data_IF_340475538921
#
_entry.id   IF_340475538921
#
_cell.length_a   1.000
_cell.length_b   1.000
_cell.length_c   1.000
_cell.angle_alpha   90.00
_cell.angle_beta   90.00
_cell.angle_gamma   90.00
#
_symmetry.space_group_name_H-M   'P 1'
#
loop_
_entity.id
_entity.type
_entity.pdbx_description
1 polymer ?
#
# COMPACT_ATOMS: atom_id res chain seq x y z
N UNK A 1 -1.83 0.32 -24.83
CA UNK A 1 -1.26 1.63 -24.84
C UNK A 1 -1.83 2.34 -23.76
N UNK A 2 -1.35 2.57 -22.89
CA UNK A 2 -2.26 3.14 -21.78
C UNK A 2 -1.42 3.55 -20.54
N UNK A 3 0.11 4.09 -20.82
CA UNK A 3 0.64 4.90 -19.71
C UNK A 3 -0.08 6.38 -19.68
N UNK A 4 -0.46 6.87 -18.54
CA UNK A 4 -1.17 8.08 -18.44
C UNK A 4 -0.30 9.22 -18.93
N UNK A 5 -0.29 10.32 -20.04
CA UNK A 5 1.19 10.74 -20.76
C UNK A 5 1.52 12.04 -19.84
N UNK A 6 2.14 12.34 -19.40
CA UNK A 6 2.88 13.18 -18.58
C UNK A 6 2.61 14.22 -19.00
N UNK A 7 1.97 14.99 -17.80
CA UNK A 7 1.93 16.78 -18.81
C UNK A 7 3.12 17.18 -18.30
N UNK A 8 2.99 18.88 -18.59
CA UNK A 8 4.03 20.35 -18.94
C UNK A 8 4.60 20.01 -17.30
N UNK A 9 3.30 20.19 -16.10
CA UNK A 9 3.88 20.29 -14.51
C UNK A 9 3.72 19.17 -14.12
N UNK A 10 3.87 18.11 -14.62
CA UNK A 10 4.53 16.85 -13.98
C UNK A 10 5.27 16.58 -14.59
N UNK A 11 6.25 16.79 -16.21
CA UNK A 11 7.68 17.46 -16.19
C UNK A 11 8.44 17.63 -15.61
N UNK A 12 8.10 19.21 -15.42
CA UNK A 12 8.93 20.46 -14.50
C UNK A 12 8.78 19.62 -12.99
N UNK A 13 8.04 18.79 -12.61
CA UNK A 13 7.84 17.79 -10.91
C UNK A 13 9.21 16.89 -11.42
N UNK A 14 9.02 15.89 -12.68
CA UNK A 14 9.94 14.73 -12.51
C UNK A 14 11.72 15.16 -12.68
N UNK A 15 11.62 16.76 -13.38
CA UNK A 15 13.07 16.91 -13.71
C UNK A 15 12.99 17.50 -11.92
N UNK A 16 12.64 17.78 -11.51
CA UNK A 16 12.65 18.69 -9.86
C UNK A 16 13.15 17.45 -8.47
N UNK A 17 12.61 16.18 -8.61
CA UNK A 17 12.63 15.13 -8.58
C UNK A 17 13.95 13.83 -8.98
N UNK A 18 13.76 14.06 -10.23
CA UNK A 18 15.29 13.67 -11.02
C UNK A 18 16.55 14.00 -10.26
N UNK A 19 16.83 15.30 -10.37
CA UNK A 19 17.26 16.27 -9.37
C UNK A 19 17.75 16.01 -8.25
N UNK A 20 16.91 15.11 -7.71
CA UNK A 20 17.21 15.43 -6.03
C UNK A 20 17.34 13.69 -5.98
N UNK A 21 17.93 12.77 -6.98
CA UNK A 21 18.09 11.35 -6.74
C UNK A 21 19.76 10.84 -6.22
N UNK A 22 20.21 12.20 -6.20
CA UNK A 22 22.00 11.60 -5.61
C UNK A 22 21.66 12.13 -4.09
N UNK A 23 20.71 13.16 -3.50
CA UNK A 23 19.80 13.42 -2.08
C UNK A 23 19.34 12.41 -1.43
N UNK A 24 18.51 11.73 -2.29
CA UNK A 24 17.54 10.29 -1.85
C UNK A 24 18.25 9.24 -1.82
N UNK A 25 19.43 9.01 -2.92
CA UNK A 25 20.26 7.94 -3.15
C UNK A 25 21.06 7.80 -1.64
N UNK A 26 21.97 8.94 -1.58
CA UNK A 26 22.76 8.83 -0.21
C UNK A 26 21.84 9.01 1.25
N UNK A 27 20.60 9.43 1.55
CA UNK A 27 19.44 9.27 2.16
C UNK A 27 19.64 7.73 2.69
N UNK A 28 19.34 7.22 1.65
CA UNK A 28 18.93 5.46 2.02
C UNK A 28 19.91 4.90 1.70
N UNK A 29 20.89 4.89 1.83
CA UNK A 29 22.23 4.29 1.95
C UNK A 29 22.55 3.55 0.79
N UNK A 30 21.88 3.83 -0.52
CA UNK A 30 21.61 2.64 -1.18
C UNK A 30 23.16 2.94 -2.49
N UNK A 31 23.51 2.04 -3.17
CA UNK A 31 24.73 2.41 -4.42
C UNK A 31 23.97 3.35 -5.36
N UNK A 32 25.22 4.15 -6.02
CA UNK A 32 25.24 4.97 -6.95
C UNK A 32 24.39 4.54 -8.12
N UNK A 33 25.01 3.12 -8.18
CA UNK A 33 24.20 2.32 -9.87
C UNK A 33 22.73 1.55 -9.65
N UNK A 34 22.74 1.84 -8.07
CA UNK A 34 21.12 1.36 -7.78
C UNK A 34 20.08 1.69 -8.92
N UNK A 35 19.55 0.63 -9.12
CA UNK A 35 18.08 0.40 -9.81
C UNK A 35 16.69 -0.13 -8.71
N UNK A 36 15.79 0.87 -9.21
CA UNK A 36 14.21 0.72 -9.08
C UNK A 36 13.59 -0.59 -9.59
N UNK A 37 13.22 -1.55 -9.77
CA UNK A 37 12.17 -2.06 -10.35
C UNK A 37 13.16 -1.87 -12.06
N UNK A 38 14.56 -2.63 -12.20
CA UNK A 38 15.48 -2.50 -13.23
C UNK A 38 15.73 -1.03 -13.83
N UNK A 39 14.67 -0.39 -13.54
CA UNK A 39 14.82 1.40 -13.91
C UNK A 39 16.14 2.16 -12.96
N UNK A 40 17.75 2.19 -13.66
CA UNK A 40 18.35 3.38 -12.85
C UNK A 40 18.01 4.37 -12.35
N UNK A 41 18.08 4.34 -11.14
CA UNK A 41 17.90 6.19 -10.53
C UNK A 41 19.32 6.98 -10.40
N UNK A 42 19.18 7.51 -11.90
CA UNK A 42 20.24 8.19 -12.35
C UNK A 42 19.70 9.42 -12.60
N UNK A 43 20.18 11.19 -12.08
CA UNK A 43 19.37 12.09 -12.65
C UNK A 43 19.86 12.43 -13.80
N UNK A 44 20.82 11.68 -14.34
CA UNK A 44 21.14 11.88 -15.95
C UNK A 44 20.77 11.68 -16.62
N UNK A 45 19.94 10.25 -16.08
CA UNK A 45 19.68 9.35 -17.21
C UNK A 45 18.23 9.87 -18.04
N UNK A 46 18.48 9.48 -19.36
CA UNK A 46 17.74 10.09 -20.40
C UNK A 46 16.94 8.86 -20.56
N UNK A 47 16.31 7.76 -20.02
CA UNK A 47 15.41 6.65 -20.21
C UNK A 47 14.31 7.21 -19.32
N UNK A 48 13.11 7.21 -20.85
CA UNK A 48 11.87 7.82 -20.68
C UNK A 48 11.78 6.94 -19.42
N UNK A 49 11.71 5.70 -19.04
CA UNK A 49 11.09 4.45 -18.02
C UNK A 49 10.96 4.95 -16.29
N UNK A 50 12.60 6.45 -15.99
CA UNK A 50 12.81 6.48 -15.30
C UNK A 50 11.63 8.36 -14.91
N UNK A 51 11.23 8.77 -16.05
CA UNK A 51 10.36 9.38 -15.70
C UNK A 51 8.75 9.27 -15.81
N UNK A 52 8.23 8.08 -16.26
CA UNK A 52 7.42 7.19 -15.82
C UNK A 52 7.38 6.91 -14.64
N UNK A 53 8.42 6.03 -14.07
CA UNK A 53 8.65 5.70 -12.91
C UNK A 53 8.41 7.28 -11.48
N UNK A 54 9.04 8.06 -12.26
CA UNK A 54 9.35 9.45 -11.00
C UNK A 54 7.88 10.10 -10.89
N UNK A 55 7.00 10.22 -11.93
CA UNK A 55 5.26 10.26 -11.81
C UNK A 55 4.54 10.28 -10.90
N UNK A 56 4.88 8.69 -10.88
CA UNK A 56 4.06 7.61 -9.77
C UNK A 56 3.71 8.35 -8.73
N UNK A 57 5.34 8.50 -8.19
CA UNK A 57 5.49 9.04 -6.78
C UNK A 57 4.96 10.97 -6.59
N UNK A 58 5.11 11.49 -7.34
CA UNK A 58 4.58 12.53 -7.25
C UNK A 58 2.98 12.57 -7.58
N UNK A 59 1.91 11.65 -8.49
CA UNK A 59 0.81 11.47 -8.46
C UNK A 59 0.25 10.91 -7.48
N UNK A 60 0.88 9.80 -6.39
CA UNK A 60 0.90 9.01 -5.45
C UNK A 60 0.85 10.08 -4.23
N UNK A 61 1.38 11.48 -4.54
CA UNK A 61 1.78 12.43 -2.92
C UNK A 61 0.39 13.88 -3.50
N UNK A 62 -0.27 14.15 -4.67
CA UNK A 62 -0.94 15.08 -5.25
C UNK A 62 0.11 16.04 -6.04
N UNK A 63 1.03 15.63 -6.36
CA UNK A 63 2.03 16.56 -6.86
C UNK A 63 2.59 17.53 -5.83
N UNK A 64 2.85 17.26 -4.72
CA UNK A 64 3.87 17.84 -3.85
C UNK A 64 5.11 17.19 -4.02
N UNK A 65 5.87 18.12 -4.34
CA UNK A 65 7.14 17.58 -4.61
C UNK A 65 7.90 17.04 -3.22
N UNK A 66 7.81 17.54 -1.75
CA UNK A 66 8.54 17.04 -1.04
C UNK A 66 7.94 15.79 -0.38
N UNK A 67 6.93 15.75 -0.31
CA UNK A 67 6.10 14.23 0.24
C UNK A 67 6.70 13.09 -0.92
N UNK A 68 6.44 13.65 -2.20
CA UNK A 68 7.04 12.85 -3.10
C UNK A 68 8.79 12.03 -3.10
N UNK A 69 9.74 13.30 -2.80
CA UNK A 69 10.71 13.40 -2.37
C UNK A 69 10.55 12.18 -0.86
N UNK A 70 9.72 11.74 -0.28
CA UNK A 70 10.01 11.41 1.22
C UNK A 70 9.49 9.79 0.49
N UNK A 71 8.84 10.18 0.06
CA UNK A 71 8.01 8.54 -0.23
C UNK A 71 9.02 7.94 -0.93
N UNK A 72 9.61 8.17 -2.00
CA UNK A 72 10.74 7.84 -2.68
C UNK A 72 12.15 7.17 -1.59
N UNK A 73 12.37 8.21 -0.53
CA UNK A 73 13.82 7.62 0.15
C UNK A 73 12.89 6.90 0.93
N UNK A 74 11.39 6.83 1.47
CA UNK A 74 11.73 5.94 2.78
C UNK A 74 11.39 4.33 1.39
N UNK A 75 10.66 4.54 0.47
CA UNK A 75 10.39 2.94 -0.53
C UNK A 75 11.89 2.88 -0.29
N UNK A 76 12.87 3.34 -0.96
CA UNK A 76 14.47 2.66 -0.75
C UNK A 76 14.97 2.84 0.40
N UNK A 77 14.84 2.96 1.76
CA UNK A 77 14.97 2.57 3.31
C UNK A 77 13.99 1.23 3.39
N UNK A 78 12.75 1.32 2.73
CA UNK A 78 11.97 -0.42 2.91
C UNK A 78 12.10 -1.61 2.05
N UNK A 79 12.69 -1.06 1.13
CA UNK A 79 13.18 -2.04 0.56
C UNK A 79 14.85 -2.67 0.89
N UNK A 80 15.33 -1.46 1.42
CA UNK A 80 16.84 -2.51 1.74
C UNK A 80 16.54 -3.22 3.31
N UNK A 81 15.56 -2.36 4.20
CA UNK A 81 15.28 -3.13 5.42
C UNK A 81 14.59 -4.54 4.99
N UNK A 82 13.65 -4.63 3.96
CA UNK A 82 12.92 -5.38 3.89
C UNK A 82 13.60 -6.62 3.28
N UNK A 83 14.73 -6.67 2.12
CA UNK A 83 15.84 -7.49 1.42
C UNK A 83 14.61 -7.29 0.48
N UNK A 84 13.58 -6.30 -0.14
CA UNK A 84 12.80 -6.25 -1.25
C UNK A 84 13.60 -6.95 -2.46
N UNK A 85 14.82 -6.21 -2.94
CA UNK A 85 15.43 -6.29 -4.46
C UNK A 85 16.14 -7.74 -4.48
N UNK A 86 16.07 -8.39 -3.59
CA UNK A 86 16.58 -10.03 -4.09
C UNK A 86 15.36 -10.61 -3.56
N UNK A 87 13.98 -10.23 -3.34
CA UNK A 87 12.69 -11.42 -3.18
C UNK A 87 12.26 -11.92 -4.08
N UNK A 88 12.90 -11.79 -5.28
CA UNK A 88 12.14 -12.97 -5.97
C UNK A 88 13.09 -14.21 -6.37
N UNK A 89 14.37 -14.07 -5.95
CA UNK A 89 15.19 -15.25 -5.94
C UNK A 89 14.92 -16.12 -4.59
N UNK A 90 14.03 -15.55 -3.69
CA UNK A 90 13.60 -16.43 -2.07
C UNK A 90 12.69 -17.53 -2.86
N UNK A 91 12.90 -18.71 -2.41
CA UNK A 91 12.56 -20.09 -2.50
C UNK A 91 11.12 -20.25 -1.61
N UNK A 92 10.11 -19.30 -1.84
CA UNK A 92 9.15 -19.57 -0.84
C UNK A 92 8.08 -20.57 -1.71
N UNK A 93 6.83 -21.14 -0.50
CA UNK A 93 6.38 -22.14 -0.68
C UNK A 93 5.14 -22.30 -1.48
N UNK A 94 5.20 -22.14 -2.70
CA UNK A 94 3.76 -21.87 -3.62
C UNK A 94 3.15 -23.00 -3.84
N UNK A 95 3.27 -24.08 -3.02
CA UNK A 95 2.94 -25.32 -3.29
C UNK A 95 1.57 -25.03 -2.14
N UNK A 96 1.67 -24.26 -0.93
CA UNK A 96 -0.17 -23.94 -0.69
C UNK A 96 -0.95 -22.18 -0.52
N UNK A 97 0.34 -21.45 -1.33
CA UNK A 97 0.58 -20.31 -1.55
C UNK A 97 -0.19 -19.64 -2.65
N UNK A 98 0.44 -20.48 -3.53
CA UNK A 98 0.16 -20.11 -5.43
C UNK A 98 -1.31 -20.66 -5.67
N UNK A 99 -1.72 -21.02 -4.88
CA UNK A 99 -2.99 -21.35 -4.82
C UNK A 99 -4.22 -20.75 -4.87
N UNK A 100 -3.50 -19.50 -3.72
CA UNK A 100 -4.13 -18.71 -2.92
C UNK A 100 -4.36 -17.52 -4.69
N UNK A 101 -3.68 -17.45 -5.44
CA UNK A 101 -3.38 -16.25 -6.31
C UNK A 101 -2.24 -16.85 -7.41
N UNK A 102 -3.01 -15.84 -8.51
CA UNK A 102 -1.74 -16.01 -9.46
C UNK A 102 -1.96 -14.62 -10.41
N UNK A 103 -0.76 -14.52 -11.36
CA UNK A 103 -0.76 -13.60 -11.90
C UNK A 103 -1.63 -14.32 -13.72
N UNK A 104 -2.10 -13.94 -14.70
CA UNK A 104 -2.05 -14.75 -16.01
C UNK A 104 -2.55 -13.52 -17.03
N UNK A 105 -1.72 -13.80 -18.37
CA UNK A 105 -1.56 -12.44 -19.02
C UNK A 105 -2.25 -11.20 -18.94
N UNK A 106 -2.55 -10.65 -19.64
CA UNK A 106 -2.93 -9.09 -20.23
C UNK A 106 -4.29 -8.74 -20.37
N UNK A 107 -4.36 -7.59 -19.96
CA UNK A 107 -5.56 -6.85 -20.07
C UNK A 107 -5.78 -5.98 -22.21
N UNK A 108 -6.94 -5.56 -22.22
CA UNK A 108 -6.92 -5.24 -23.46
C UNK A 108 -5.82 -3.96 -24.33
N UNK A 109 -5.29 -3.13 -22.65
CA UNK A 109 -4.17 -2.01 -23.38
C UNK A 109 -2.79 -2.57 -22.60
N UNK A 110 -2.70 -3.99 -22.46
CA UNK A 110 -1.20 -4.83 -22.36
C UNK A 110 -1.20 -5.25 -21.08
N UNK A 111 -1.70 -4.53 -19.76
CA UNK A 111 -1.34 -4.55 -18.50
C UNK A 111 -1.51 -6.10 -18.09
N UNK A 112 -0.48 -6.52 -17.57
CA UNK A 112 -0.20 -7.71 -16.04
C UNK A 112 -1.91 -7.89 -15.82
N UNK A 113 -2.44 -9.64 -15.61
CA UNK A 113 -3.59 -9.09 -14.86
C UNK A 113 -3.48 -10.37 -13.48
N UNK A 114 -3.69 -10.06 -12.63
CA UNK A 114 -3.07 -10.23 -11.22
C UNK A 114 -4.76 -11.07 -10.43
N UNK A 115 -4.88 -12.17 -10.44
CA UNK A 115 -6.30 -12.90 -10.22
C UNK A 115 -6.20 -13.47 -8.62
N UNK A 116 -6.83 -13.15 -7.76
CA UNK A 116 -6.82 -13.61 -5.95
C UNK A 116 -7.51 -14.20 -5.77
N UNK A 117 -7.75 -15.12 -4.90
CA UNK A 117 -8.67 -16.23 -4.53
C UNK A 117 -9.08 -15.63 -2.76
N UNK A 118 -9.97 -15.79 -2.58
CA UNK A 118 -10.28 -16.17 -1.20
C UNK A 118 -11.79 -17.07 -0.47
N UNK A 119 -11.80 -17.70 -1.54
CA UNK A 119 -12.67 -19.30 -1.14
C UNK A 119 -11.91 -20.45 -0.49
N UNK A 120 -12.44 -20.89 0.48
CA UNK A 120 -11.85 -22.21 1.41
C UNK A 120 -10.31 -22.23 1.56
N UNK A 121 -10.17 -20.90 1.55
CA UNK A 121 -8.52 -20.88 2.30
C UNK A 121 -8.53 -21.30 3.97
N UNK A 122 -7.37 -22.71 4.00
CA UNK A 122 -6.83 -23.13 5.63
C UNK A 122 -6.35 -21.80 5.52
N UNK A 123 -6.89 -20.94 6.95
CA UNK A 123 -6.55 -20.23 7.15
C UNK A 123 -5.31 -20.60 8.38
N UNK A 124 -5.03 -21.84 8.57
CA UNK A 124 -3.23 -22.03 9.76
C UNK A 124 -2.32 -22.26 8.47
N UNK A 125 -2.57 -23.26 7.48
CA UNK A 125 -1.53 -22.98 6.32
C UNK A 125 -0.96 -21.93 5.45
N UNK A 126 -2.16 -20.85 5.45
CA UNK A 126 -1.70 -19.62 4.71
C UNK A 126 -1.18 -18.60 5.76
N UNK A 127 -1.42 -18.16 6.84
CA UNK A 127 -1.80 -17.72 8.11
C UNK A 127 -0.89 -17.69 9.44
N UNK A 128 -1.11 -18.71 9.28
CA UNK A 128 -0.08 -19.22 10.50
C UNK A 128 1.15 -18.49 10.74
N UNK A 129 2.25 -18.93 9.61
CA UNK A 129 2.96 -17.59 9.95
C UNK A 129 2.94 -16.77 9.26
N UNK A 130 2.67 -15.24 10.07
CA UNK A 130 2.30 -14.38 9.44
C UNK A 130 3.12 -13.53 8.71
N UNK A 131 4.76 -13.65 8.89
CA UNK A 131 5.77 -13.16 7.75
C UNK A 131 6.09 -13.70 7.06
N UNK A 132 6.12 -15.35 6.52
CA UNK A 132 6.36 -15.40 5.70
C UNK A 132 5.02 -15.36 4.67
N UNK A 133 3.69 -15.07 4.93
CA UNK A 133 2.64 -14.75 3.96
C UNK A 133 2.90 -13.27 3.74
N UNK A 134 3.65 -12.70 4.29
CA UNK A 134 3.82 -10.72 3.98
C UNK A 134 5.21 -10.96 3.21
N UNK A 135 6.18 -11.66 3.64
CA UNK A 135 7.51 -11.78 1.85
C UNK A 135 6.76 -12.26 0.83
N UNK A 136 5.98 -13.53 0.87
CA UNK A 136 5.37 -13.85 -0.13
C UNK A 136 4.82 -13.03 -0.93
N UNK A 137 3.64 -11.90 0.08
CA UNK A 137 2.48 -11.14 -0.83
C UNK A 137 3.20 -9.98 -1.27
N UNK A 138 4.56 -9.41 -0.93
CA UNK A 138 5.47 -9.06 -2.14
C UNK A 138 6.09 -9.55 -2.73
N UNK A 139 6.35 -10.14 -2.37
CA UNK A 139 7.69 -11.00 -3.57
C UNK A 139 6.44 -10.90 -5.16
N UNK A 140 4.89 -11.48 -4.65
CA UNK A 140 4.21 -11.45 -5.85
C UNK A 140 3.96 -10.04 -6.32
N UNK A 141 3.63 -9.08 -5.66
CA UNK A 141 4.12 -7.68 -6.29
C UNK A 141 5.14 -7.13 -7.26
N UNK A 142 6.65 -7.62 -6.59
CA UNK A 142 7.71 -7.65 -7.50
C UNK A 142 7.48 -8.48 -8.54
N UNK A 143 7.00 -9.38 -8.97
CA UNK A 143 6.59 -10.60 -9.68
C UNK A 143 5.54 -9.77 -10.47
N UNK A 144 4.58 -9.29 -10.00
CA UNK A 144 3.73 -8.56 -11.28
C UNK A 144 4.39 -7.07 -11.73
N UNK A 145 5.30 -6.09 -11.51
CA UNK A 145 6.01 -5.21 -11.30
C UNK A 145 7.37 -5.71 -12.68
N UNK A 146 7.73 -6.63 -12.25
CA UNK A 146 8.61 -7.14 -13.69
C UNK A 146 8.17 -7.19 -15.08
N UNK A 147 6.41 -7.65 -15.08
CA UNK A 147 5.95 -7.91 -16.38
C UNK A 147 5.15 -6.50 -16.58
N UNK A 148 5.68 -5.48 -15.75
CA UNK A 148 4.96 -3.82 -16.27
C UNK A 148 6.66 -3.55 -17.60
N UNK A 149 5.97 -2.92 -18.78
CA UNK A 149 7.12 -2.55 -19.67
C UNK A 149 7.97 -1.04 -19.31
N UNK A 150 6.75 -0.38 -18.58
CA UNK A 150 6.94 0.97 -18.78
C UNK A 150 7.69 1.65 -19.97
N UNK A 151 7.25 1.13 -21.16
CA UNK A 151 6.80 1.65 -22.34
C UNK A 151 5.23 1.95 -22.95
N UNK A 152 4.64 0.87 -22.94
CA UNK A 152 3.25 0.63 -23.22
C UNK A 152 2.23 0.97 -22.40
N UNK A 153 2.83 0.67 -21.36
CA UNK A 153 1.71 0.18 -19.43
C UNK A 153 2.78 0.50 -18.59
N UNK A 154 2.43 1.15 -17.13
CA UNK A 154 2.74 1.65 -16.23
C UNK A 154 2.20 0.67 -14.89
N UNK A 155 1.31 -0.06 -15.51
CA UNK A 155 0.03 -0.36 -13.89
C UNK A 155 -0.23 -1.73 -14.55
N UNK A 156 -0.60 -2.44 -13.85
CA UNK A 156 -1.68 -4.32 -13.64
C UNK A 156 -2.60 -4.17 -12.99
N UNK A 157 -3.75 -4.99 -13.54
CA UNK A 157 -5.17 -4.96 -12.99
C UNK A 157 -5.24 -5.92 -12.07
N UNK A 158 -5.92 -5.90 -11.39
CA UNK A 158 -6.06 -6.66 -10.18
C UNK A 158 -7.35 -7.40 -10.04
N UNK A 159 -7.86 -8.63 -9.74
CA UNK A 159 -8.83 -9.66 -9.65
C UNK A 159 -8.65 -9.86 -8.89
N UNK A 160 -10.32 -9.85 -7.56
CA UNK A 160 -10.10 -10.23 -6.34
C UNK A 160 -11.75 -11.30 -6.39
N UNK A 161 -11.50 -12.55 -6.32
CA UNK A 161 -12.89 -13.36 -6.00
C UNK A 161 -12.63 -13.76 -5.04
N UNK A 162 -14.48 -13.62 -4.37
CA UNK A 162 -14.84 -14.23 -3.29
C UNK A 162 -15.78 -15.03 -2.83
N UNK A 163 -16.21 -16.04 -4.23
CA UNK A 163 -16.58 -17.61 -4.07
C UNK A 163 -15.90 -18.08 -3.00
N UNK A 164 -16.76 -18.99 -2.61
CA UNK A 164 -17.18 -19.82 -1.64
C UNK A 164 -15.84 -18.82 -0.33
N UNK A 165 -15.77 -17.19 -0.38
CA UNK A 165 -15.13 -16.32 1.02
C UNK A 165 -15.99 -16.42 2.21
N UNK A 166 -15.26 -16.70 3.34
CA UNK A 166 -15.78 -16.33 4.71
C UNK A 166 -15.65 -15.23 5.22
N UNK A 167 -16.76 -14.48 5.58
CA UNK A 167 -16.11 -13.62 7.18
C UNK A 167 -15.87 -14.36 8.43
N UNK A 168 -16.33 -15.44 8.81
CA UNK A 168 -15.91 -16.03 10.55
C UNK A 168 -14.93 -16.61 9.83
N UNK A 169 -14.23 -16.83 11.03
CA UNK A 169 -13.13 -17.99 11.14
C UNK A 169 -11.91 -17.41 10.72
N UNK A 170 -11.61 -16.05 10.29
CA UNK A 170 -10.42 -15.80 10.07
C UNK A 170 -9.79 -15.24 11.39
N UNK A 171 -8.11 -15.71 11.11
CA UNK A 171 -7.36 -15.92 12.27
C UNK A 171 -6.96 -14.22 12.72
N UNK A 172 -6.10 -14.31 14.04
CA UNK A 172 -5.41 -12.69 14.12
C UNK A 172 -4.43 -12.62 13.56
N UNK A 173 -3.65 -13.69 12.58
CA UNK A 173 -2.32 -13.05 12.09
C UNK A 173 -3.17 -12.83 10.70
N UNK A 174 -4.14 -13.14 10.46
CA UNK A 174 -4.90 -12.90 8.83
C UNK A 174 -5.31 -11.62 8.91
N UNK A 175 -6.19 -11.22 9.61
CA UNK A 175 -5.94 -9.49 10.42
C UNK A 175 -5.24 -8.72 10.40
N UNK A 176 -3.69 -9.33 10.95
CA UNK A 176 -2.72 -8.51 10.98
C UNK A 176 -1.68 -8.31 10.07
N UNK A 177 -1.80 -9.64 9.15
CA UNK A 177 -1.04 -9.59 8.07
C UNK A 177 -1.12 -8.82 7.21
N UNK A 178 -2.48 -8.50 6.95
CA UNK A 178 -3.66 -8.38 5.80
C UNK A 178 -3.20 -6.54 6.23
N UNK A 179 -3.65 -6.28 7.18
CA UNK A 179 -3.26 -4.49 7.74
C UNK A 179 -2.26 -4.33 7.35
N UNK A 180 -1.06 -4.84 7.52
CA UNK A 180 0.47 -4.69 7.30
C UNK A 180 0.49 -4.47 5.88
N UNK A 181 0.08 -5.42 4.77
CA UNK A 181 -0.07 -5.46 3.42
C UNK A 181 -0.52 -3.99 3.17
N UNK A 182 -1.44 -3.94 3.20
CA UNK A 182 -2.06 -2.50 2.92
C UNK A 182 -0.82 -1.49 2.97
N UNK A 183 -0.58 -0.96 4.15
CA UNK A 183 0.58 -0.53 4.44
C UNK A 183 1.76 -0.34 3.62
N UNK A 184 2.01 -1.17 3.51
CA UNK A 184 3.05 -1.61 2.71
C UNK A 184 3.31 -1.04 1.31
N UNK A 185 1.76 -1.42 0.43
CA UNK A 185 1.05 -1.43 -0.52
C UNK A 185 0.87 0.14 -0.70
N UNK A 186 0.63 0.83 -0.06
CA UNK A 186 0.18 2.23 -0.18
C UNK A 186 1.79 3.25 0.00
N UNK A 187 2.22 2.86 0.99
CA UNK A 187 3.92 3.66 1.23
C UNK A 187 5.10 3.23 0.21
N UNK A 188 4.72 2.18 -0.37
CA UNK A 188 6.44 1.40 -1.30
C UNK A 188 5.83 1.28 -3.10
N UNK A 189 4.70 0.94 -3.49
CA UNK A 189 4.38 1.22 -4.05
C UNK A 189 2.97 1.89 -4.88
N UNK A 190 3.46 3.46 -5.43
CA UNK A 190 2.51 4.01 -6.08
C UNK A 190 2.15 3.84 -7.01
N UNK A 191 0.71 3.69 -7.51
CA UNK A 191 0.09 4.28 -8.94
C UNK A 191 0.77 2.94 -9.78
N UNK A 192 0.79 1.66 -9.13
CA UNK A 192 0.78 0.82 -10.29
C UNK A 192 -0.66 -0.02 -10.35
N UNK A 193 -1.57 0.11 -9.45
CA UNK A 193 -2.76 -0.13 -9.76
C UNK A 193 -3.48 0.42 -10.39
N UNK A 194 -3.79 -0.31 -11.69
CA UNK A 194 -5.01 0.37 -12.71
C UNK A 194 -6.45 0.49 -12.13
N UNK A 195 -6.86 -1.02 -12.34
CA UNK A 195 -8.26 -1.27 -12.18
C UNK A 195 -8.39 -2.39 -11.29
N UNK A 196 -8.90 -2.28 -10.18
CA UNK A 196 -9.66 -3.40 -9.07
C UNK A 196 -10.92 -3.91 -9.49
N UNK A 197 -10.95 -5.41 -10.12
CA UNK A 197 -12.43 -5.48 -9.75
C UNK A 197 -12.68 -6.71 -8.56
N UNK A 198 -13.46 -6.85 -7.89
CA UNK A 198 -14.35 -7.59 -7.06
C UNK A 198 -14.90 -8.38 -7.73
N UNK A 199 -14.82 -9.59 -7.41
CA UNK A 199 -15.87 -10.81 -8.45
C UNK A 199 -16.45 -11.94 -7.65
N UNK A 200 -17.66 -12.89 -8.09
CA UNK A 200 -18.20 -13.25 -7.08
C UNK A 200 -18.79 -12.80 -5.89
N UNK A 201 -18.69 -12.03 -5.45
CA UNK A 201 -18.83 -11.27 -4.36
C UNK A 201 -20.51 -11.45 -3.36
N UNK A 202 -19.76 -12.02 -2.41
CA UNK A 202 -21.61 -12.80 -1.76
C UNK A 202 -22.29 -11.42 -1.21
N UNK A 203 -23.39 -11.16 -0.74
CA UNK A 203 -24.63 -10.33 0.01
C UNK A 203 -23.51 -9.34 1.01
N UNK A 204 -22.72 -9.73 1.73
CA UNK A 204 -21.96 -8.71 2.44
C UNK A 204 -21.02 -7.93 2.23
N UNK A 205 -20.37 -7.89 0.69
CA UNK A 205 -19.50 -7.60 0.42
C UNK A 205 -19.61 -5.82 0.38
N UNK A 206 -21.08 -5.40 0.42
CA UNK A 206 -21.13 -3.79 0.54
C UNK A 206 -20.78 -3.23 2.18
N UNK A 207 -20.91 -4.56 3.26
CA UNK A 207 -20.54 -4.04 4.46
C UNK A 207 -19.02 -4.22 4.67
N UNK A 208 -18.23 -4.93 3.74
CA UNK A 208 -16.72 -4.91 4.11
C UNK A 208 -16.04 -3.54 3.04
N UNK A 209 -16.25 -3.23 2.11
CA UNK A 209 -16.18 -2.04 1.26
C UNK A 209 -16.33 -0.65 2.01
N UNK A 210 -18.05 -0.39 3.36
CA UNK A 210 -17.97 0.58 3.92
C UNK A 210 -16.49 0.51 5.10
N UNK A 211 -16.28 -0.79 5.58
CA UNK A 211 -15.14 -0.81 6.76
C UNK A 211 -13.85 -0.41 6.40
N UNK A 212 -13.56 -0.82 4.73
CA UNK A 212 -12.44 -0.64 3.98
C UNK A 212 -12.23 0.88 3.89
N UNK A 213 -12.82 1.44 3.69
CA UNK A 213 -12.97 2.87 2.78
C UNK A 213 -12.36 4.03 3.54
N UNK A 214 -12.04 3.87 4.62
CA UNK A 214 -11.48 4.76 5.75
C UNK A 214 -9.60 4.84 5.50
N UNK A 215 -9.49 3.64 4.83
CA UNK A 215 -7.96 3.14 4.68
C UNK A 215 -7.23 3.62 3.17
N UNK A 216 -8.65 4.08 2.14
CA UNK A 216 -7.98 3.76 1.18
C UNK A 216 -8.15 5.47 0.75
N UNK A 217 -7.13 5.88 0.01
CA UNK A 217 -7.62 6.98 -1.16
C UNK A 217 -8.37 7.01 -2.20
N UNK A 218 -8.86 8.76 -1.94
CA UNK A 218 -9.78 8.64 -3.18
C UNK A 218 -9.38 8.16 -4.55
N UNK A 219 -7.78 8.36 -4.90
CA UNK A 219 -7.60 7.77 -5.92
C UNK A 219 -7.89 6.51 -6.21
N UNK A 220 -7.29 5.71 -5.02
CA UNK A 220 -7.31 4.23 -4.73
C UNK A 220 -8.57 3.50 -5.08
N UNK A 221 -9.41 4.25 -4.35
CA UNK A 221 -11.12 3.96 -4.37
C UNK A 221 -11.67 4.10 -5.52
N UNK A 222 -11.34 5.71 -6.53
CA UNK A 222 -11.66 5.57 -7.55
C UNK A 222 -11.35 3.90 -8.89
N UNK A 223 -10.56 3.57 -8.47
CA UNK A 223 -10.19 2.37 -8.87
C UNK A 223 -10.68 1.12 -8.52
N UNK A 224 -11.64 0.57 -7.51
CA UNK A 224 -12.28 -0.44 -7.23
C UNK A 224 -13.80 -0.40 -8.22
N UNK A 225 -14.15 -1.38 -8.84
CA UNK A 225 -15.34 -2.09 -9.10
C UNK A 225 -15.59 -3.33 -9.05
N UNK A 226 -16.74 -3.18 -8.22
CA UNK A 226 -17.76 -4.62 -7.62
C UNK A 226 -18.30 -4.65 -8.58
N UNK A 227 -18.04 -5.97 -9.16
CA UNK A 227 -19.15 -6.57 -10.60
C UNK A 227 -20.26 -7.44 -9.69
N UNK A 228 -21.13 -7.12 -10.43
CA UNK A 228 -22.03 -8.10 -10.20
C UNK A 228 -22.25 -9.63 -10.41
N UNK A 229 -22.88 -10.53 -9.68
CA UNK A 229 -22.62 -12.10 -10.54
C UNK A 229 -23.31 -12.26 -11.43
N UNK A 230 -24.14 -11.49 -12.10
CA UNK A 230 -24.92 -11.73 -13.19
C UNK A 230 -24.54 -11.01 -14.64
N UNK A 231 -23.34 -9.94 -14.00
CA UNK A 231 -22.55 -9.13 -14.94
C UNK A 231 -21.43 -9.46 -15.26
N UNK A 232 -20.87 -10.19 -14.34
CA UNK A 232 -19.71 -11.20 -14.47
C UNK A 232 -18.65 -11.11 -15.20
N UNK A 233 -19.28 -12.14 -16.23
CA UNK A 233 -18.14 -12.02 -17.73
C UNK A 233 -18.21 -10.45 -18.32
N UNK A 234 -19.28 -10.37 -18.43
CA UNK A 234 -19.39 -9.16 -19.21
C UNK A 234 -18.20 -7.73 -18.55
N UNK A 235 -18.21 -7.58 -17.08
CA UNK A 235 -17.48 -6.90 -16.29
C UNK A 235 -16.27 -7.05 -16.56
N UNK A 236 -15.52 -8.36 -16.42
CA UNK A 236 -14.58 -8.92 -16.91
C UNK A 236 -14.59 -9.18 -18.39
N UNK A 237 -15.10 -9.18 -19.38
CA UNK A 237 -14.70 -8.89 -21.18
C UNK A 237 -14.85 -7.58 -21.39
N UNK A 238 -15.57 -6.74 -20.61
CA UNK A 238 -14.91 -4.90 -20.78
C UNK A 238 -13.46 -4.73 -21.17
N UNK A 239 -12.73 -5.57 -20.09
CA UNK A 239 -11.34 -4.48 -19.86
C UNK A 239 -10.37 -5.59 -20.01
N UNK A 240 -11.14 -7.13 -20.25
CA UNK A 240 -10.08 -8.55 -20.72
C UNK A 240 -10.50 -9.14 -22.08
N UNK A 241 -9.32 -9.59 -22.76
CA UNK A 241 -10.05 -10.31 -24.07
C UNK A 241 -10.38 -11.44 -23.31
N UNK A 242 -11.59 -12.30 -24.07
CA UNK A 242 -12.13 -13.68 -23.55
C UNK A 242 -11.02 -14.75 -23.52
N UNK A 243 -10.56 -14.71 -24.49
CA UNK A 243 -8.92 -15.73 -25.29
C UNK A 243 -7.95 -15.22 -24.23
N UNK A 244 -7.70 -14.06 -23.24
CA UNK A 244 -7.24 -13.99 -21.75
C UNK A 244 -7.12 -13.93 -20.73
N UNK A 245 -8.74 -14.77 -20.79
CA UNK A 245 -9.44 -15.54 -19.56
C UNK A 245 -9.16 -16.57 -18.87
N UNK A 246 -8.91 -16.75 -17.78
CA UNK A 246 -8.43 -17.99 -17.25
C UNK A 246 -10.08 -18.99 -17.51
N UNK A 247 -10.19 -20.15 -18.22
CA UNK A 247 -11.04 -20.90 -18.13
C UNK A 247 -12.51 -20.58 -17.43
N UNK A 248 -12.19 -20.62 -16.03
CA UNK A 248 -13.52 -20.36 -15.23
C UNK A 248 -14.44 -18.94 -15.52
N UNK A 249 -13.66 -18.14 -16.04
CA UNK A 249 -14.33 -17.40 -16.20
C UNK A 249 -14.59 -16.53 -18.00
N UNK A 250 -14.40 -17.48 -19.05
CA UNK A 250 -14.75 -17.56 -20.21
C UNK A 250 -16.29 -18.23 -20.43
N UNK A 251 -17.04 -17.68 -21.13
CA UNK A 251 -18.71 -18.50 -21.31
C UNK A 251 -18.55 -20.00 -21.55
N UNK A 252 -19.25 -21.34 -21.17
CA UNK A 252 -19.50 -22.52 -21.18
C UNK A 252 -19.99 -22.55 -22.58
N UNK A 253 -18.92 -23.64 -22.70
CA UNK A 253 -19.70 -24.01 -24.30
C UNK A 253 -21.08 -25.31 -24.61
N UNK A 254 -22.14 -24.25 -24.33
CA UNK A 254 -23.87 -24.47 -24.94
C UNK A 254 -23.54 -25.85 -23.68
N UNK A 255 -23.02 -26.16 -22.59
CA UNK A 255 -23.05 -27.18 -21.60
C UNK A 255 -22.99 -26.97 -20.60
N UNK A 256 -23.97 -27.56 -19.47
CA UNK A 256 -24.33 -27.54 -18.24
C UNK A 256 -23.14 -26.89 -16.83
N UNK A 257 -23.82 -26.01 -16.55
CA UNK A 257 -22.04 -25.55 -15.06
C UNK A 257 -21.68 -27.17 -14.81
N UNK A 258 -20.23 -27.58 -15.29
CA UNK A 258 -19.32 -27.96 -14.20
C UNK A 258 -19.10 -27.25 -13.23
N UNK A 259 -18.74 -28.09 -12.26
CA UNK A 259 -17.84 -27.33 -11.06
C UNK A 259 -16.67 -26.52 -11.12
N UNK A 260 -16.54 -25.44 -10.60
CA UNK A 260 -15.10 -25.11 -11.26
C UNK A 260 -13.93 -25.20 -10.21
N UNK A 261 -13.49 -26.28 -10.99
CA UNK A 261 -12.12 -27.24 -10.83
C UNK A 261 -11.01 -26.50 -10.90
N UNK A 262 -10.25 -26.08 -9.64
CA UNK A 262 -9.09 -25.25 -9.83
C UNK A 262 -8.15 -25.60 -10.14
N UNK A 263 -7.20 -25.06 -10.90
CA UNK A 263 -6.60 -25.53 -12.64
C UNK A 263 -5.65 -26.48 -11.84
N UNK A 264 -5.64 -27.89 -11.76
CA UNK A 264 -4.50 -28.91 -11.03
C UNK A 264 -3.32 -28.32 -11.44
N UNK A 265 -2.18 -28.69 -10.63
CA UNK A 265 -0.79 -28.55 -10.73
C UNK A 265 -0.02 -28.81 -11.80
N UNK A 266 -0.50 -29.68 -12.50
CA UNK A 266 -0.24 -30.40 -13.63
C UNK A 266 -0.67 -29.63 -14.99
N UNK A 267 -1.60 -28.86 -14.55
CA UNK A 267 -2.45 -28.03 -15.86
C UNK A 267 -1.51 -26.69 -15.44
N UNK A 268 -1.19 -26.25 -14.81
CA UNK A 268 -0.44 -24.87 -14.43
C UNK A 268 1.10 -25.14 -15.16
N UNK A 269 1.93 -25.61 -14.17
CA UNK A 269 3.39 -26.71 -15.31
C UNK A 269 2.95 -26.91 -16.45
N UNK A 270 2.21 -27.28 -16.83
CA UNK A 270 1.83 -27.15 -18.36
C UNK A 270 1.41 -25.74 -19.17
N UNK A 271 1.02 -24.95 -18.68
CA UNK A 271 0.53 -23.69 -19.09
C UNK A 271 1.77 -22.73 -19.17
N UNK A 272 2.47 -22.98 -17.93
CA UNK A 272 3.94 -22.66 -17.72
C UNK A 272 5.02 -22.99 -18.81
N UNK A 273 4.75 -24.52 -19.17
CA UNK A 273 5.79 -25.13 -20.08
C UNK A 273 5.59 -24.67 -21.60
N UNK A 274 4.00 -24.56 -21.47
CA UNK A 274 3.97 -23.92 -23.03
C UNK A 274 4.10 -22.50 -23.03
N UNK A 275 4.36 -21.67 -22.34
CA UNK A 275 4.83 -20.43 -22.20
C UNK A 275 6.49 -20.51 -21.92
N UNK A 276 6.83 -21.58 -22.41
CA UNK A 276 8.27 -22.03 -21.94
C UNK A 276 9.56 -21.96 -22.90
N UNK A 277 9.17 -22.49 -24.43
CA UNK A 277 9.39 -22.84 -25.66
C UNK A 277 9.26 -21.29 -26.25
N UNK A 278 8.88 -20.38 -26.00
CA UNK A 278 9.45 -19.09 -26.44
C UNK A 278 9.41 -18.20 -24.68
N UNK A 279 9.85 -17.40 -24.84
CA UNK A 279 10.28 -16.44 -23.92
C UNK A 279 9.78 -17.05 -22.79
N UNK A 280 10.48 -17.46 -21.61
CA UNK A 280 9.91 -18.58 -20.03
C UNK A 280 10.03 -17.89 -18.99
N UNK A 281 8.38 -18.15 -19.10
CA UNK A 281 7.54 -18.63 -18.01
C UNK A 281 7.90 -17.42 -16.67
N UNK A 282 6.91 -16.62 -16.44
CA UNK A 282 5.34 -16.39 -15.08
C UNK A 282 5.37 -17.47 -14.35
N UNK A 283 4.34 -16.97 -12.85
CA UNK A 283 3.70 -16.34 -12.74
C UNK A 283 3.17 -16.76 -11.12
N UNK A 284 3.23 -16.06 -10.16
CA UNK A 284 2.05 -16.18 -9.28
C UNK A 284 1.81 -15.10 -7.99
N UNK A 285 1.08 -14.85 -7.52
CA UNK A 285 -0.03 -13.43 -6.74
C UNK A 285 -0.36 -13.68 -5.17
N UNK A 286 -1.21 -13.09 -4.86
CA UNK A 286 -1.39 -11.97 -4.34
C UNK A 286 -2.75 -11.87 -3.44
N UNK A 287 -2.66 -12.32 -2.53
CA UNK A 287 -3.56 -12.48 -1.48
C UNK A 287 -3.96 -11.15 -0.25
N UNK A 288 -5.64 -10.99 -0.51
CA UNK A 288 -6.08 -9.72 0.58
C UNK A 288 -7.09 -9.70 0.67
N UNK A 289 -8.31 -8.60 -0.13
CA UNK A 289 -8.91 -7.48 0.86
C UNK A 289 -8.12 -7.25 2.04
N UNK A 290 -7.21 -6.52 1.88
CA UNK A 290 -6.88 -5.18 2.78
C UNK A 290 -8.27 -4.98 4.13
N UNK A 291 -7.98 -5.10 4.65
CA UNK A 291 -8.16 -5.51 6.10
C UNK A 291 -9.56 -4.44 5.87
N UNK A 292 -11.11 -5.11 6.32
CA UNK A 292 -11.96 -4.65 6.78
C UNK A 292 -12.64 -3.91 7.78
N UNK A 293 -11.51 -3.29 8.99
CA UNK A 293 -11.67 -2.70 10.08
C UNK A 293 -12.24 -1.86 10.15
N UNK A 294 -12.52 -0.82 11.16
CA UNK A 294 -12.13 -1.64 12.70
C UNK A 294 -12.68 -1.98 13.28
N UNK A 295 -11.96 -2.23 14.56
CA UNK A 295 -12.73 -2.81 15.81
C UNK A 295 -13.11 -1.64 16.79
N UNK A 296 -14.30 -1.72 17.60
CA UNK A 296 -14.51 -0.50 18.69
C UNK A 296 -14.85 -1.53 19.64
N UNK A 297 -13.83 -1.38 20.48
CA UNK A 297 -14.35 -1.18 21.91
C UNK A 297 -15.08 -0.38 23.06
N UNK A 298 -16.38 -0.03 23.51
CA UNK A 298 -16.57 0.80 23.84
C UNK A 298 -17.46 0.42 25.42
N UNK A 299 -16.51 1.12 26.82
CA UNK A 299 -17.25 0.18 28.09
C UNK A 299 -18.58 1.13 28.14
N UNK A 300 -19.47 0.42 28.86
CA UNK A 300 -20.79 0.96 29.69
C UNK A 300 -20.39 1.42 30.71
N UNK A 301 -20.76 2.38 30.77
CA UNK A 301 -21.13 3.71 32.37
C UNK A 301 -21.44 5.16 32.13
N UNK A 302 -22.17 5.71 32.78
CA UNK A 302 -23.20 6.66 32.66
C UNK A 302 -22.79 8.37 32.67
N UNK A 303 -23.52 9.03 32.22
CA UNK A 303 -23.09 10.48 31.93
C UNK A 303 -22.97 11.24 33.24
N UNK A 304 -22.43 12.45 33.02
CA UNK A 304 -22.25 13.53 33.90
C UNK A 304 -22.18 14.61 32.74
N UNK A 305 -22.72 16.20 33.04
CA UNK A 305 -22.57 17.07 31.86
C UNK A 305 -21.74 18.38 32.75
N UNK A 306 -22.10 19.66 32.09
CA UNK A 306 -21.40 20.91 32.39
C UNK A 306 -19.83 21.56 32.34
N UNK A 307 -19.59 22.39 31.83
CA UNK A 307 -20.09 23.48 31.00
C UNK A 307 -18.50 24.37 30.41
N UNK A 308 -18.57 25.08 29.21
CA UNK A 308 -17.96 25.95 28.80
C UNK A 308 -17.68 27.31 29.74
N UNK A 309 -16.48 28.39 29.79
CA UNK A 309 -15.61 28.74 28.86
C UNK A 309 -14.24 29.90 29.50
N UNK A 310 -13.71 30.64 28.67
CA UNK A 310 -12.15 29.93 27.63
C UNK A 310 -10.93 30.65 27.89
N UNK A 311 -9.84 30.64 27.65
CA UNK A 311 -9.09 31.84 26.98
C UNK A 311 -7.31 30.98 27.31
N UNK A 312 -6.20 31.62 26.34
CA UNK A 312 -5.38 31.19 25.97
C UNK A 312 -4.15 31.54 26.12
N UNK A 313 -2.93 30.08 26.05
CA UNK A 313 -1.88 30.90 25.40
C UNK A 313 -0.62 32.20 25.86
N UNK A 314 0.41 30.95 26.26
CA UNK A 314 1.78 32.01 26.21
C UNK A 314 3.03 30.89 26.02
N UNK A 315 3.28 31.13 24.88
CA UNK A 315 4.70 29.72 24.77
C UNK A 315 6.47 30.61 24.93
N UNK A 316 7.21 29.75 24.60
CA UNK A 316 8.61 29.40 25.22
C UNK A 316 9.67 30.40 25.58
N UNK A 317 10.34 29.80 26.55
CA UNK A 317 11.95 30.50 26.47
C UNK A 317 12.93 29.16 26.00
N UNK A 318 14.13 30.01 25.67
CA UNK A 318 14.98 29.24 25.17
C UNK A 318 16.53 29.21 26.43
N UNK A 319 17.08 28.75 26.30
CA UNK A 319 18.40 28.14 27.14
C UNK A 319 19.64 28.77 26.51
N UNK A 320 20.82 29.28 27.16
CA UNK A 320 21.93 28.92 26.44
C UNK A 320 22.85 29.73 27.20
N UNK A 321 24.23 29.26 27.08
CA UNK A 321 25.70 29.33 27.25
C UNK A 321 26.04 30.82 28.60
N UNK A 322 27.02 30.06 29.40
CA UNK A 322 27.81 30.69 30.14
C UNK A 322 29.17 30.45 29.63
N UNK A 323 30.37 31.43 29.62
CA UNK A 323 31.65 31.48 29.56
C UNK A 323 32.30 32.32 30.54
N UNK A 324 33.87 32.15 31.21
CA UNK A 324 34.62 32.96 32.08
C UNK A 324 34.46 34.51 32.65
N UNK A 325 34.50 33.97 33.99
CA UNK A 325 35.49 35.07 34.61
C UNK A 325 35.03 36.55 35.14
N UNK A 326 35.14 36.54 36.24
CA UNK A 326 36.01 37.57 37.09
C UNK A 326 35.62 39.00 37.62
N UNK A 327 36.21 39.13 38.71
CA UNK A 327 36.20 40.31 39.42
C UNK A 327 35.17 41.19 40.59
N UNK A 328 35.31 40.92 41.79
CA UNK A 328 35.66 41.77 42.72
C UNK A 328 34.23 42.56 43.71
N UNK A 329 34.25 42.87 44.76
CA UNK A 329 33.07 43.64 45.51
C UNK A 329 33.02 44.40 46.57
N UNK A 330 31.99 45.04 46.66
CA UNK A 330 31.86 46.21 47.76
C UNK A 330 29.73 45.76 47.46
N UNK A 331 28.89 45.73 48.79
CA UNK A 331 29.44 45.93 50.18
C UNK A 331 28.72 47.27 50.29
N UNK A 332 27.73 47.43 52.01
CA UNK A 332 26.89 48.11 52.31
C UNK A 332 25.32 48.16 51.92
N UNK A 333 24.16 47.79 52.11
CA UNK A 333 23.83 48.35 53.43
C UNK A 333 22.74 49.12 53.04
N UNK A 334 21.50 49.85 54.11
CA UNK A 334 20.52 49.49 55.24
C UNK A 334 19.21 49.71 55.04
N UNK A 335 18.42 49.10 56.05
CA UNK A 335 16.94 50.05 56.51
C UNK A 335 15.89 49.57 55.01
N UNK A 336 14.88 48.78 55.98
CA UNK A 336 13.98 49.23 56.81
C UNK A 336 12.92 50.51 55.94
N UNK A 337 11.30 50.61 56.51
CA UNK A 337 11.05 49.39 57.76
C UNK A 337 9.21 49.69 57.30
N UNK A 338 8.54 49.01 58.20
CA UNK A 338 7.31 49.00 58.99
C UNK A 338 6.54 49.70 58.20
N UNK A 339 5.06 49.50 57.88
CA UNK A 339 3.86 48.90 59.32
C UNK A 339 2.95 48.71 58.97
N UNK A 340 2.07 48.20 60.07
CA UNK A 340 0.71 48.28 60.12
C UNK A 340 -0.54 48.37 59.30
N UNK A 341 -1.69 46.68 59.40
CA UNK A 341 -2.90 46.87 59.81
C UNK A 341 -4.31 47.51 59.91
N UNK A 342 -5.50 47.05 59.82
CA UNK A 342 -5.95 45.93 60.95
C UNK A 342 -7.05 45.20 60.26
N UNK A 343 -7.24 44.18 61.18
CA UNK A 343 -8.58 43.97 61.56
C UNK A 343 -9.89 44.15 60.25
N UNK A 344 -10.98 43.17 60.13
CA UNK A 344 -11.80 41.87 61.29
C UNK A 344 -12.43 41.39 60.22
N UNK A 345 -13.23 40.04 60.78
CA UNK A 345 -14.19 39.28 61.41
C UNK A 345 -15.34 39.65 60.51
N UNK A 346 -16.56 39.07 60.43
CA UNK A 346 -17.26 37.73 61.12
C UNK A 346 -17.82 36.89 59.60
N UNK A 347 -18.10 35.33 60.83
CA UNK A 347 -19.58 34.80 60.79
C UNK A 347 -20.09 34.24 59.34
N UNK A 348 -20.18 33.33 58.68
CA UNK A 348 -20.80 32.33 58.94
C UNK A 348 -22.65 32.32 58.72
N UNK A 349 -23.37 31.89 57.69
CA UNK A 349 -24.04 30.23 57.93
C UNK A 349 -23.64 29.91 57.11
#
# INVERSE_FOLDING_TARGET
>A
MAIQSITTAEKESVAKLKAKLGDIKQAAQVSEGYKLWDIALDQDSTDPKLDVLLVKFIRARESDLAKATQMLTDTLIWRKDFGADNLLDEAIDDSVLGSVSYIYKTDKEGRPVCYNFYGDIDQEKVFGDKDKFIRWRVQVMERGVQLIDFENTDSMVVIHDYKNASLFGRSSNAKAATKEIIKIMQDNYPEFLATKLFVNVPYWGAMIFKLVRPLLSEATTKKFVVCSNDELYQSLTNIIDEANLPKAYQKADGTKEKEVTIASKQEQEKIEKASSADITTSEAAATAIAAAAPVTDVPAGPELKLTEEPITKVEPTTADNIISEDTEATNVADTAATNTAATATNTTS
#
